data_IF_955747850119
#
_entry.id   IF_955747850119
#
_cell.length_a   1.000
_cell.length_b   1.000
_cell.length_c   1.000
_cell.angle_alpha   90.00
_cell.angle_beta   90.00
_cell.angle_gamma   90.00
#
_symmetry.space_group_name_H-M   'P 1'
#
loop_
_entity.id
_entity.type
_entity.pdbx_description
1 polymer ?
#
# COMPACT_ATOMS: atom_id res chain seq x y z
N UNK A 1 -15.55 6.69 2.63
CA UNK A 1 -14.74 5.59 1.06
C UNK A 1 -15.95 5.05 1.24
N UNK A 2 -16.16 4.17 -0.28
CA UNK A 2 -17.24 3.04 0.03
C UNK A 2 -16.32 1.75 -0.02
N UNK A 3 -16.80 0.66 0.46
CA UNK A 3 -16.48 -0.84 0.09
C UNK A 3 -16.10 -1.14 -1.32
N UNK A 4 -16.47 -0.48 -2.33
CA UNK A 4 -15.81 -1.08 -3.76
C UNK A 4 -14.68 -0.22 -4.17
N UNK A 5 -14.48 1.01 -3.80
CA UNK A 5 -13.34 2.23 -3.47
C UNK A 5 -12.24 1.66 -2.65
N UNK A 6 -12.51 0.64 -1.73
CA UNK A 6 -11.75 0.31 -0.88
C UNK A 6 -10.67 -0.72 -1.69
N UNK A 7 -11.60 -1.58 -2.44
CA UNK A 7 -11.06 -2.81 -2.76
C UNK A 7 -9.87 -2.58 -3.81
N UNK A 8 -10.97 -1.49 -4.33
CA UNK A 8 -10.02 -0.77 -5.56
C UNK A 8 -8.46 -0.43 -5.56
N UNK A 9 -8.79 0.18 -4.38
CA UNK A 9 -7.39 0.89 -3.93
C UNK A 9 -6.44 -0.18 -3.59
N UNK A 10 -6.89 -1.12 -2.99
CA UNK A 10 -6.12 -2.46 -2.72
C UNK A 10 -5.55 -2.61 -3.65
N UNK A 11 -6.23 -3.36 -4.71
CA UNK A 11 -5.70 -3.70 -5.95
C UNK A 11 -5.04 -3.02 -6.74
N UNK A 12 -5.05 -1.87 -6.37
CA UNK A 12 -4.16 -0.84 -7.33
C UNK A 12 -2.85 -1.13 -6.62
N UNK A 13 -2.94 -1.18 -5.53
CA UNK A 13 -1.50 -0.83 -4.58
C UNK A 13 -0.78 -2.66 -4.83
N UNK A 14 -1.65 -3.75 -5.30
CA UNK A 14 -1.42 -4.36 -5.19
C UNK A 14 -1.32 -5.53 -3.60
N UNK A 15 -2.55 -5.07 -2.65
CA UNK A 15 -2.49 -5.35 -1.59
C UNK A 15 -3.53 -6.92 -1.41
N UNK A 16 -3.62 -7.77 -1.36
CA UNK A 16 -4.33 -8.46 -1.13
C UNK A 16 -5.15 -7.79 0.51
N UNK A 17 -6.50 -8.09 1.44
CA UNK A 17 -6.71 -7.93 2.59
C UNK A 17 -5.98 -8.47 3.44
N UNK A 18 -5.57 -9.30 3.88
CA UNK A 18 -4.74 -9.93 4.62
C UNK A 18 -3.51 -9.27 4.49
N UNK A 19 -2.75 -8.79 3.15
CA UNK A 19 -1.56 -8.13 2.97
C UNK A 19 -1.47 -6.68 3.69
N UNK A 20 -2.71 -5.68 3.49
CA UNK A 20 -2.95 -4.79 3.83
C UNK A 20 -3.16 -4.91 5.92
N UNK A 21 -3.55 -5.75 6.27
CA UNK A 21 -3.77 -5.73 7.62
C UNK A 21 -2.52 -6.10 8.66
N UNK A 22 -1.22 -6.85 7.77
CA UNK A 22 -0.09 -7.60 8.20
C UNK A 22 0.38 -6.31 7.90
N UNK A 23 0.68 -5.21 6.77
CA UNK A 23 1.40 -3.82 6.49
C UNK A 23 0.94 -3.34 7.43
N UNK A 24 -0.40 -3.12 8.24
CA UNK A 24 -0.88 -1.95 9.02
C UNK A 24 -0.86 -2.36 10.82
N UNK A 25 -0.30 -3.60 10.94
CA UNK A 25 -0.60 -4.10 12.23
C UNK A 25 -2.12 -3.98 12.92
N UNK A 26 -2.82 -4.06 11.96
CA UNK A 26 -3.88 -4.38 12.49
C UNK A 26 -4.71 -6.10 12.09
N UNK A 27 -6.13 -6.07 13.07
CA UNK A 27 -6.63 -6.93 12.68
C UNK A 27 -7.25 -7.21 11.65
N UNK A 28 -7.14 -8.88 11.16
CA UNK A 28 -7.48 -8.99 9.48
C UNK A 28 -9.02 -8.84 9.71
N UNK A 29 -9.64 -8.93 10.48
CA UNK A 29 -11.38 -8.77 10.78
C UNK A 29 -11.79 -7.32 10.19
N UNK A 30 -11.07 -6.37 10.92
CA UNK A 30 -11.37 -5.11 10.78
C UNK A 30 -11.41 -4.89 9.13
N UNK A 31 -9.88 -5.17 8.92
CA UNK A 31 -9.81 -4.62 7.05
C UNK A 31 -11.14 -5.33 6.14
N UNK A 32 -11.69 -6.91 6.54
CA UNK A 32 -12.34 -7.89 6.20
C UNK A 32 -14.15 -7.07 6.44
N UNK A 33 -13.89 -5.97 7.64
CA UNK A 33 -15.04 -5.66 7.63
C UNK A 33 -15.40 -4.33 6.92
N UNK A 34 -14.34 -3.52 6.66
CA UNK A 34 -14.17 -2.20 5.69
C UNK A 34 -14.53 -2.62 4.37
N UNK A 35 -14.00 -3.35 3.91
CA UNK A 35 -14.04 -4.33 2.52
C UNK A 35 -15.44 -4.43 2.07
N UNK A 36 -16.13 -4.95 3.36
CA UNK A 36 -17.28 -5.84 3.36
C UNK A 36 -18.46 -4.28 3.36
N UNK A 37 -18.36 -3.13 3.93
CA UNK A 37 -19.10 -2.18 4.37
C UNK A 37 -19.46 -2.23 5.56
N UNK A 38 -19.54 -3.77 6.13
CA UNK A 38 -19.64 -3.67 7.75
C UNK A 38 -19.06 -2.69 8.73
N UNK A 39 -17.80 -1.91 8.48
CA UNK A 39 -17.28 -0.98 9.41
C UNK A 39 -17.09 0.30 8.70
N UNK A 40 -17.39 1.26 9.12
CA UNK A 40 -16.87 2.93 7.48
C UNK A 40 -15.10 2.91 7.81
N UNK A 41 -14.86 3.46 7.22
CA UNK A 41 -13.25 3.74 6.78
C UNK A 41 -13.25 5.25 7.33
N UNK A 42 -12.33 5.12 8.32
CA UNK A 42 -12.06 6.23 9.01
C UNK A 42 -11.66 7.80 7.53
N UNK A 43 -11.83 8.52 7.72
CA UNK A 43 -11.40 9.57 6.04
C UNK A 43 -10.09 9.63 6.30
N UNK A 44 -9.23 9.69 7.23
CA UNK A 44 -7.62 10.35 7.54
C UNK A 44 -7.29 8.97 6.55
N UNK A 45 -7.54 7.91 7.40
CA UNK A 45 -7.02 6.55 6.47
C UNK A 45 -7.32 6.32 4.83
N UNK A 46 -8.76 6.44 4.51
CA UNK A 46 -9.46 7.18 3.39
C UNK A 46 -8.67 8.05 2.71
N UNK A 47 -7.91 8.53 3.00
CA UNK A 47 -7.12 10.17 2.02
C UNK A 47 -6.11 9.14 1.69
N UNK A 48 -5.31 8.52 3.08
CA UNK A 48 -3.97 7.99 2.56
C UNK A 48 -3.85 6.79 1.99
N UNK A 49 -5.02 6.18 1.79
CA UNK A 49 -4.94 5.06 1.04
C UNK A 49 -5.54 5.13 -0.45
N UNK A 50 -6.01 6.33 -0.84
CA UNK A 50 -6.28 7.05 -2.29
C UNK A 50 -5.03 7.44 -2.76
N UNK A 51 -4.26 8.10 -1.81
CA UNK A 51 -3.07 8.61 -1.89
C UNK A 51 -1.96 7.69 -2.94
N UNK A 52 -2.04 6.65 -1.78
CA UNK A 52 -1.37 5.45 -2.19
C UNK A 52 -1.80 4.74 -3.59
N UNK A 53 -2.92 4.56 -3.80
CA UNK A 53 -3.42 4.06 -4.95
C UNK A 53 -3.24 4.83 -5.83
N UNK A 54 -3.44 6.35 -6.10
CA UNK A 54 -3.14 7.39 -7.10
C UNK A 54 -1.76 7.22 -7.31
N UNK A 55 -0.66 7.03 -6.65
CA UNK A 55 0.95 6.88 -6.91
C UNK A 55 1.27 5.53 -7.93
N UNK A 56 0.35 4.41 -7.64
CA UNK A 56 0.52 3.18 -8.29
C UNK A 56 -0.87 3.04 -9.34
N UNK A 57 -1.69 3.95 -9.53
CA UNK A 57 -2.54 3.67 -10.74
C UNK A 57 -1.52 3.90 -12.43
N UNK A 58 -0.56 4.55 -12.39
CA UNK A 58 -0.09 4.69 -13.82
C UNK A 58 0.75 3.38 -13.95
N UNK A 59 0.96 2.66 -12.79
CA UNK A 59 2.20 1.29 -13.02
C UNK A 59 1.12 0.40 -14.00
N UNK A 60 1.60 -0.38 -15.10
CA UNK A 60 1.30 -1.32 -15.87
C UNK A 60 1.63 -2.89 -14.76
N UNK A 61 0.98 -4.37 -15.42
CA UNK A 61 1.48 -5.54 -14.35
C UNK A 61 2.63 -5.81 -13.73
N UNK A 62 3.79 -5.40 -15.02
CA UNK A 62 5.04 -5.48 -15.23
C UNK A 62 5.44 -4.67 -14.05
N UNK A 63 5.59 -3.60 -14.38
CA UNK A 63 5.79 -2.21 -13.17
C UNK A 63 5.81 -2.42 -11.94
N UNK A 64 4.65 -2.86 -11.48
CA UNK A 64 4.10 -3.36 -10.29
C UNK A 64 4.97 -4.59 -9.80
N UNK A 65 4.94 -5.64 -10.51
CA UNK A 65 6.08 -6.54 -10.03
C UNK A 65 7.30 -6.44 -9.99
N UNK A 66 7.91 -5.10 -10.61
CA UNK A 66 9.20 -4.43 -10.32
C UNK A 66 9.09 -3.78 -9.13
N UNK A 67 8.24 -3.23 -8.90
CA UNK A 67 8.03 -1.87 -8.03
C UNK A 67 8.49 -3.14 -6.89
N UNK A 68 7.28 -4.24 -6.69
CA UNK A 68 7.15 -4.79 -5.44
C UNK A 68 8.50 -5.63 -5.07
N UNK A 69 9.67 -6.45 -6.29
CA UNK A 69 10.86 -6.45 -6.11
C UNK A 69 11.98 -6.11 -5.65
N UNK A 70 11.49 -4.30 -6.22
CA UNK A 70 12.52 -3.59 -5.65
C UNK A 70 12.22 -2.62 -4.11
N UNK A 71 11.08 -3.27 -3.58
CA UNK A 71 10.77 -2.63 -2.39
C UNK A 71 9.69 -1.18 -2.54
N UNK A 72 9.94 -0.59 -3.33
CA UNK A 72 9.13 0.55 -3.63
C UNK A 72 7.58 0.19 -2.53
N UNK A 73 7.28 -0.50 -2.55
CA UNK A 73 6.18 -0.63 -1.21
C UNK A 73 7.05 -0.29 0.10
N UNK A 74 8.17 -0.60 0.23
CA UNK A 74 8.81 0.11 1.43
C UNK A 74 9.35 1.30 1.17
N UNK A 75 9.05 2.09 0.45
CA UNK A 75 9.82 3.41 0.46
C UNK A 75 11.29 2.81 -0.42
N UNK A 76 11.61 2.08 -0.88
CA UNK A 76 12.63 1.80 -1.32
C UNK A 76 12.77 2.21 -2.81
N UNK A 77 13.88 2.71 -3.24
CA UNK A 77 14.08 2.78 -4.61
C UNK A 77 15.95 2.78 -4.70
N UNK A 78 16.11 2.64 -6.15
CA UNK A 78 17.40 2.38 -6.49
C UNK A 78 17.22 2.43 -8.15
N UNK A 79 18.21 3.62 -9.18
CA UNK A 79 17.99 3.49 -10.43
C UNK A 79 18.38 2.42 -11.34
N UNK A 80 19.21 1.35 -10.53
CA UNK A 80 19.78 0.64 -11.08
C UNK A 80 20.27 -0.85 -10.25
N UNK A 81 18.58 -1.39 -10.52
CA UNK A 81 18.67 -2.41 -9.42
C UNK A 81 19.13 -3.60 -10.03
N UNK A 82 19.90 -4.82 -9.33
CA UNK A 82 20.34 -5.74 -10.24
C UNK A 82 19.24 -7.16 -10.44
N UNK A 83 19.42 -7.51 -11.35
CA UNK A 83 18.64 -8.60 -11.76
C UNK A 83 17.29 -8.06 -12.12
N UNK A 84 17.03 -6.98 -12.64
CA UNK A 84 16.03 -5.94 -12.89
C UNK A 84 16.68 -5.58 -14.70
N UNK A 85 15.96 -5.73 -15.76
CA UNK A 85 15.86 -5.43 -16.97
C UNK A 85 16.30 -3.25 -16.94
N UNK A 86 16.99 -2.95 -17.81
CA UNK A 86 16.98 -1.57 -17.79
C UNK A 86 15.68 -0.49 -17.94
N UNK A 87 15.42 0.10 -16.84
CA UNK A 87 14.19 0.98 -16.83
C UNK A 87 14.89 2.15 -17.85
N UNK A 88 13.47 2.71 -18.44
CA UNK A 88 13.38 3.98 -19.13
C UNK A 88 13.13 4.85 -18.21
N UNK A 89 13.41 6.00 -18.17
CA UNK A 89 13.08 7.08 -17.43
C UNK A 89 11.89 7.56 -17.54
N UNK A 90 10.95 7.16 -18.11
CA UNK A 90 9.68 7.30 -17.65
C UNK A 90 9.08 5.95 -16.41
N UNK A 91 9.72 4.75 -16.30
CA UNK A 91 9.55 3.62 -15.80
C UNK A 91 9.85 4.17 -14.58
N UNK A 92 11.35 4.58 -14.16
CA UNK A 92 11.99 4.64 -13.20
C UNK A 92 11.09 5.82 -13.04
N UNK A 93 11.02 7.00 -13.15
CA UNK A 93 10.21 8.16 -12.27
C UNK A 93 9.22 7.73 -11.61
N UNK A 94 8.01 6.34 -12.66
CA UNK A 94 6.89 6.10 -11.47
C UNK A 94 6.77 5.04 -10.57
N UNK A 95 8.35 4.11 -10.85
CA UNK A 95 8.50 3.50 -9.67
C UNK A 95 9.18 4.35 -8.55
N UNK A 96 10.23 5.10 -8.74
CA UNK A 96 10.71 6.27 -7.93
C UNK A 96 9.82 7.41 -6.65
N UNK A 97 8.13 7.69 -7.79
CA UNK A 97 6.89 8.45 -7.06
C UNK A 97 6.37 6.97 -6.21
N UNK A 98 6.34 6.16 -6.42
CA UNK A 98 5.60 4.99 -5.67
C UNK A 98 6.67 4.96 -4.14
N UNK A 99 7.48 4.42 -4.56
CA UNK A 99 8.75 4.49 -3.35
C UNK A 99 8.68 5.93 -2.62
N UNK A 100 8.30 7.19 -2.80
CA UNK A 100 8.56 8.62 -2.29
C UNK A 100 7.20 8.22 -1.73
N UNK A 101 6.24 7.65 -2.43
CA UNK A 101 4.49 8.19 -1.68
C UNK A 101 4.23 7.27 -0.49
N UNK A 102 5.27 6.17 -0.26
CA UNK A 102 5.23 4.69 0.87
C UNK A 102 6.44 5.52 1.69
N UNK A 103 7.10 6.36 1.46
CA UNK A 103 8.47 6.94 2.53
C UNK A 103 7.85 8.06 2.88
N UNK A 104 7.06 8.51 2.55
CA UNK A 104 6.39 10.08 2.64
C UNK A 104 5.19 10.25 3.86
N UNK A 105 4.57 8.64 3.94
CA UNK A 105 3.61 8.38 4.19
C UNK A 105 3.16 6.86 4.92
N UNK A 106 4.65 6.25 5.51
CA UNK A 106 4.55 4.62 5.94
C UNK A 106 3.42 4.44 6.83
N UNK A 107 2.53 5.13 7.17
CA UNK A 107 1.15 4.68 8.19
C UNK A 107 0.28 5.40 7.81
N UNK A 108 -1.38 5.26 7.94
CA UNK A 108 -2.45 6.20 7.65
C UNK A 108 -2.35 7.74 9.03
N UNK A 109 -2.79 8.51 8.88
CA UNK A 109 -2.42 9.92 9.88
C UNK A 109 -2.96 9.23 11.27
N UNK A 110 -2.27 9.58 12.56
CA UNK A 110 -3.42 8.77 13.81
C UNK A 110 -3.19 7.90 13.92
N UNK A 111 -2.65 6.64 12.97
CA UNK A 111 -2.27 5.24 13.29
C UNK A 111 -1.38 4.83 14.08
N UNK A 112 -1.75 4.02 15.00
CA UNK A 112 -1.23 3.20 15.51
C UNK A 112 -1.44 1.84 15.66
N UNK A 113 -0.42 1.60 15.23
CA UNK A 113 -0.35 -0.18 15.15
C UNK A 113 -0.75 -0.75 16.80
N UNK A 114 -1.92 -1.62 16.30
CA UNK A 114 -2.16 -2.73 17.46
C UNK A 114 -1.22 -3.46 17.93
N UNK A 115 -0.84 -3.32 18.57
CA UNK A 115 0.15 -4.34 19.75
C UNK A 115 -0.60 -5.40 19.58
N UNK A 116 -0.01 -6.52 19.68
CA UNK A 116 -0.49 -8.06 19.43
C UNK A 116 -0.32 -8.10 20.86
N UNK A 117 -1.64 -8.19 21.25
CA UNK A 117 -1.57 -8.48 22.82
C UNK A 117 -1.09 -9.96 23.30
N UNK A 118 0.14 -9.59 23.42
CA UNK A 118 1.18 -10.39 24.73
C UNK A 118 0.54 -9.81 25.97
N UNK A 119 -0.74 -10.01 25.92
CA UNK A 119 -1.00 -10.17 27.97
C UNK A 119 -1.62 -11.56 28.40
N UNK A 120 -1.43 -11.79 29.03
CA UNK A 120 -1.91 -13.05 30.18
C UNK A 120 -1.86 -14.75 29.83
N UNK A 121 -1.90 -15.64 30.45
CA UNK A 121 -1.89 -15.12 32.00
C UNK A 121 -0.97 -14.57 33.12
#
# INVERSE_FOLDING_TARGET
MSPDRFNQCLDLIGWTRRGAARRLGCDPGAVRQMANGRRPVHPGFAAWLEGLAAAHAPLSPELREIAERMGCDRGEWVRYPRGIRPLSDEEAEALRRVAEAHAAAPHPPGWTKQSDGTDSP
#
